data_IF_126410253369
#
_entry.id   IF_126410253369
#
_cell.length_a   1.000
_cell.length_b   1.000
_cell.length_c   1.000
_cell.angle_alpha   90.00
_cell.angle_beta   90.00
_cell.angle_gamma   90.00
#
_symmetry.space_group_name_H-M   'P 1'
#
loop_
_entity.id
_entity.type
_entity.pdbx_description
1 polymer ?
#
# COMPACT_ATOMS: atom_id res chain seq x y z
N UNK A 1 16.59 -16.59 15.41
CA UNK A 1 16.55 -16.88 14.04
C UNK A 1 15.24 -17.17 13.27
N UNK A 2 14.57 -16.72 12.37
CA UNK A 2 13.35 -17.20 11.95
C UNK A 2 13.14 -16.60 10.46
N UNK A 3 12.26 -16.90 9.77
CA UNK A 3 11.80 -16.71 8.08
C UNK A 3 10.59 -15.94 8.19
N UNK A 4 10.77 -14.85 7.68
CA UNK A 4 9.47 -13.88 7.21
C UNK A 4 9.16 -13.80 5.80
N UNK A 5 8.05 -14.34 5.46
CA UNK A 5 7.19 -14.43 3.85
C UNK A 5 6.61 -13.34 3.93
N UNK A 6 7.23 -12.03 2.84
CA UNK A 6 6.35 -10.64 2.61
C UNK A 6 5.21 -11.13 1.26
N UNK A 7 4.18 -10.81 1.84
CA UNK A 7 3.27 -11.26 0.89
C UNK A 7 2.23 -10.21 0.76
N UNK A 8 2.01 -10.18 -0.66
CA UNK A 8 0.90 -9.19 -1.00
C UNK A 8 -0.41 -9.92 -0.82
N UNK A 9 -1.05 -9.43 -0.36
CA UNK A 9 -2.30 -9.84 0.17
C UNK A 9 -2.61 -9.82 1.52
N UNK A 10 -4.12 -10.05 2.11
CA UNK A 10 -4.23 -10.08 3.66
C UNK A 10 -3.86 -11.48 3.78
N UNK A 11 -3.39 -11.69 5.44
CA UNK A 11 -3.40 -12.49 6.16
C UNK A 11 -4.27 -13.19 6.87
N UNK A 12 -4.99 -14.54 7.38
CA UNK A 12 -5.26 -14.44 8.08
C UNK A 12 -5.05 -14.17 9.74
N UNK A 13 -6.10 -13.90 10.50
CA UNK A 13 -5.82 -13.36 11.70
C UNK A 13 -4.83 -14.31 12.67
N UNK A 14 -4.58 -16.05 12.27
CA UNK A 14 -3.66 -17.08 13.11
C UNK A 14 -2.40 -17.03 12.38
N UNK A 15 -1.86 -16.12 11.12
CA UNK A 15 -0.51 -15.82 10.20
C UNK A 15 -0.45 -16.96 9.66
N UNK A 16 -1.57 -18.20 9.44
CA UNK A 16 -1.28 -19.28 8.41
C UNK A 16 -2.21 -19.61 7.26
N UNK A 17 -2.30 -18.38 6.44
CA UNK A 17 -3.63 -18.59 5.37
C UNK A 17 -3.47 -17.06 4.46
N UNK A 18 -3.53 -16.92 3.53
CA UNK A 18 -3.44 -15.88 3.00
C UNK A 18 -5.30 -15.91 2.32
N UNK A 19 -5.87 -14.80 3.08
CA UNK A 19 -7.74 -14.77 3.20
C UNK A 19 -8.20 -13.98 2.02
N UNK A 20 -7.48 -13.20 1.50
CA UNK A 20 -7.57 -12.34 0.13
C UNK A 20 -6.01 -11.89 -0.67
N UNK A 21 -5.78 -12.75 -1.94
CA UNK A 21 -4.36 -12.45 -2.57
C UNK A 21 -5.05 -12.24 -4.57
N UNK A 22 -5.93 -11.28 -4.51
CA UNK A 22 -6.50 -11.14 -5.98
C UNK A 22 -5.29 -10.67 -6.97
N UNK A 23 -4.48 -9.99 -6.48
CA UNK A 23 -3.62 -9.52 -7.34
C UNK A 23 -2.85 -10.74 -7.82
N UNK A 24 -2.16 -11.50 -7.37
CA UNK A 24 -1.24 -12.03 -7.33
C UNK A 24 -1.72 -14.04 -7.71
N UNK A 25 -3.32 -13.79 -7.30
CA UNK A 25 -4.33 -15.38 -7.37
C UNK A 25 -3.54 -16.08 -6.03
N UNK A 26 -3.25 -16.11 -4.98
CA UNK A 26 -2.56 -16.74 -3.73
C UNK A 26 -3.31 -16.39 -2.56
N UNK A 27 -4.77 -16.48 -3.32
CA UNK A 27 -5.99 -16.90 -2.11
C UNK A 27 -5.73 -18.23 -1.95
N UNK A 28 -6.04 -18.49 -0.25
CA UNK A 28 -5.98 -19.97 -0.17
C UNK A 28 -4.67 -19.98 0.18
N UNK A 29 -3.71 -20.08 -0.45
CA UNK A 29 -1.96 -20.23 -0.17
C UNK A 29 -1.71 -20.55 1.56
N UNK A 30 -1.44 -21.37 2.00
CA UNK A 30 -0.77 -21.55 3.46
C UNK A 30 0.55 -21.69 3.54
N UNK A 31 0.38 -20.83 4.99
CA UNK A 31 2.15 -20.83 5.60
C UNK A 31 3.07 -22.25 5.64
N UNK A 32 2.14 -22.97 5.91
CA UNK A 32 3.16 -24.94 5.85
C UNK A 32 3.19 -25.14 4.33
N UNK A 33 2.95 -24.67 3.56
CA UNK A 33 2.84 -25.17 1.63
C UNK A 33 3.77 -24.31 1.66
N UNK A 34 4.12 -23.26 1.80
CA UNK A 34 5.55 -22.28 1.32
C UNK A 34 6.44 -22.57 2.08
N UNK A 35 6.39 -23.20 3.95
CA UNK A 35 7.15 -23.65 4.45
C UNK A 35 8.17 -24.46 4.65
N UNK A 36 7.06 -25.66 3.70
CA UNK A 36 7.37 -27.06 3.76
C UNK A 36 9.09 -27.62 3.46
N UNK A 37 9.90 -26.23 3.29
CA UNK A 37 11.80 -27.16 3.56
C UNK A 37 12.53 -25.90 4.31
N UNK A 38 11.60 -25.46 4.66
CA UNK A 38 12.35 -24.67 5.58
C UNK A 38 12.32 -24.78 7.31
N UNK A 39 13.69 -24.72 7.68
CA UNK A 39 13.72 -25.32 9.06
C UNK A 39 13.69 -24.52 10.49
N UNK A 40 13.51 -23.39 9.98
CA UNK A 40 13.20 -22.14 10.81
C UNK A 40 11.77 -21.75 10.97
N UNK A 41 11.48 -21.35 12.45
CA UNK A 41 10.16 -20.72 12.49
C UNK A 41 10.02 -19.86 11.20
N UNK A 42 8.72 -19.71 10.92
CA UNK A 42 8.23 -19.18 9.77
C UNK A 42 6.99 -18.38 9.97
N UNK A 43 7.03 -16.66 9.44
CA UNK A 43 5.48 -16.11 9.41
C UNK A 43 5.21 -15.71 8.05
N UNK A 44 3.95 -15.27 7.93
CA UNK A 44 3.93 -14.46 6.76
C UNK A 44 3.62 -13.12 7.54
N UNK A 45 3.74 -12.01 6.56
CA UNK A 45 3.54 -10.55 7.16
C UNK A 45 2.66 -9.96 5.62
N UNK A 46 1.74 -9.21 5.79
CA UNK A 46 1.43 -8.25 4.43
C UNK A 46 2.99 -7.34 4.68
N UNK A 47 2.90 -6.90 2.84
CA UNK A 47 4.16 -5.75 2.98
C UNK A 47 4.05 -4.20 3.09
N UNK A 48 3.15 -3.72 3.10
CA UNK A 48 2.97 -2.41 3.86
C UNK A 48 3.01 -2.72 4.90
N UNK A 49 3.10 -3.81 5.92
CA UNK A 49 3.34 -3.52 7.20
C UNK A 49 4.73 -4.13 7.41
N UNK A 50 5.45 -4.65 6.51
CA UNK A 50 7.41 -5.05 6.81
C UNK A 50 7.69 -3.93 6.09
N UNK A 51 7.15 -2.81 5.29
CA UNK A 51 7.79 -1.61 5.20
C UNK A 51 7.50 -0.76 6.17
N UNK A 52 6.22 -0.48 7.33
CA UNK A 52 6.24 -0.25 8.13
C UNK A 52 6.89 -0.31 9.61
N UNK A 53 7.35 -1.59 9.55
CA UNK A 53 8.17 -2.02 10.83
C UNK A 53 9.43 -1.67 10.28
N UNK A 54 9.97 -1.77 9.23
CA UNK A 54 11.33 -1.15 8.83
C UNK A 54 11.04 0.62 9.10
N UNK A 55 10.45 1.15 9.05
CA UNK A 55 10.35 2.38 9.07
C UNK A 55 10.73 2.41 10.93
N UNK A 56 9.68 1.95 11.70
CA UNK A 56 9.83 2.12 13.18
C UNK A 56 11.31 1.43 13.75
N UNK A 57 12.11 0.44 12.86
CA UNK A 57 13.67 -0.01 13.04
C UNK A 57 14.55 1.54 12.76
N UNK A 58 14.22 2.04 11.82
CA UNK A 58 15.02 2.87 11.75
C UNK A 58 14.81 4.37 12.58
N UNK A 59 13.62 4.89 13.03
CA UNK A 59 13.04 5.56 13.37
C UNK A 59 12.67 5.10 14.74
N UNK A 60 13.05 5.48 15.77
CA UNK A 60 12.48 4.80 17.44
C UNK A 60 12.28 5.82 18.06
N UNK A 61 11.83 7.27 17.61
CA UNK A 61 11.25 8.19 17.81
C UNK A 61 9.67 8.29 17.37
N UNK A 62 9.73 7.53 16.63
CA UNK A 62 8.17 7.40 15.59
C UNK A 62 7.20 6.74 16.56
N UNK A 63 5.98 7.32 16.83
CA UNK A 63 4.64 7.14 17.82
C UNK A 63 3.61 6.88 17.30
N UNK A 64 3.15 7.77 16.30
CA UNK A 64 2.09 7.83 15.96
C UNK A 64 2.31 7.60 14.29
N UNK A 65 1.79 7.11 13.63
CA UNK A 65 1.98 7.56 11.72
C UNK A 65 0.71 6.59 11.12
N UNK A 66 0.67 7.46 9.72
CA UNK A 66 0.46 6.21 8.87
C UNK A 66 1.15 6.47 7.53
N UNK A 67 1.53 5.23 7.10
CA UNK A 67 2.57 4.82 6.32
C UNK A 67 1.67 4.53 5.09
N UNK A 68 2.26 5.36 3.72
CA UNK A 68 1.07 5.69 2.53
C UNK A 68 2.29 5.12 1.48
N UNK A 69 2.20 3.87 0.69
CA UNK A 69 3.35 3.75 -0.24
C UNK A 69 2.71 3.68 -1.38
N UNK A 70 2.87 4.31 -2.31
CA UNK A 70 2.63 5.06 -3.89
C UNK A 70 3.58 3.65 -4.50
N UNK A 71 3.21 2.93 -4.90
CA UNK A 71 3.47 1.34 -5.52
C UNK A 71 2.78 1.33 -6.27
N UNK A 72 2.95 0.63 -7.29
CA UNK A 72 2.18 -0.29 -8.64
C UNK A 72 0.53 -0.08 -7.97
N UNK A 73 0.71 -0.90 -7.04
CA UNK A 73 -0.73 -0.87 -5.64
C UNK A 73 -0.34 -0.09 -5.04
N UNK A 74 -1.04 0.62 -4.77
CA UNK A 74 -0.76 1.36 -3.48
C UNK A 74 -1.11 0.36 -2.06
N UNK A 75 -0.52 0.96 -0.85
CA UNK A 75 -0.51 0.18 0.06
C UNK A 75 -0.71 1.38 1.59
N UNK A 76 -0.75 0.48 2.63
CA UNK A 76 -0.41 1.33 3.78
C UNK A 76 -0.24 0.36 4.86
N UNK A 77 0.22 0.89 5.68
CA UNK A 77 -0.25 0.72 7.48
C UNK A 77 -0.19 1.66 8.57
N UNK A 78 -0.22 1.10 9.56
CA UNK A 78 -0.92 2.15 10.71
C UNK A 78 -0.16 2.50 11.80
N UNK A 79 0.33 2.52 12.86
CA UNK A 79 1.65 3.05 14.04
C UNK A 79 0.82 3.39 14.49
N UNK A 80 1.05 2.99 15.85
CA UNK A 80 0.19 3.59 17.59
C UNK A 80 0.77 3.50 18.44
N UNK A 81 1.15 4.25 18.99
CA UNK A 81 2.22 4.02 20.29
C UNK A 81 3.47 3.13 20.02
N UNK A 82 3.80 3.55 19.00
CA UNK A 82 5.16 3.15 18.66
C UNK A 82 5.16 1.37 18.22
N UNK A 83 4.30 1.17 17.61
CA UNK A 83 3.44 0.02 16.82
C UNK A 83 3.08 -0.19 15.90
N UNK A 84 3.10 -1.19 15.15
CA UNK A 84 2.54 -1.93 14.03
C UNK A 84 0.74 -2.03 14.31
N UNK A 85 -0.29 -1.48 14.16
CA UNK A 85 -1.90 -1.53 14.45
C UNK A 85 -2.28 -2.17 13.28
N UNK A 86 -2.63 -3.22 13.66
CA UNK A 86 -2.97 -4.69 12.32
C UNK A 86 -4.02 -4.66 12.56
N UNK A 87 -4.87 -4.84 13.54
CA UNK A 87 -6.57 -4.71 13.75
C UNK A 87 -6.52 -6.41 14.34
N UNK A 88 -7.70 -6.63 14.58
CA UNK A 88 -8.13 -8.17 14.97
C UNK A 88 -8.10 -8.91 14.05
N UNK A 89 -8.18 -8.41 13.02
CA UNK A 89 -8.29 -9.09 11.10
C UNK A 89 -7.20 -8.76 10.69
N UNK A 90 -5.97 -8.24 11.29
CA UNK A 90 -4.49 -8.41 10.30
C UNK A 90 -4.69 -7.47 9.14
N UNK A 91 -5.95 -6.69 8.44
CA UNK A 91 -5.95 -5.72 7.57
C UNK A 91 -6.05 -4.34 7.96
N UNK A 92 -6.06 -3.58 9.03
CA UNK A 92 -5.91 -2.27 9.45
C UNK A 92 -5.06 -1.68 7.83
N UNK A 93 -4.63 -0.55 7.97
CA UNK A 93 -3.81 -0.15 7.19
C UNK A 93 -4.18 0.01 5.04
N UNK A 94 -5.34 -0.74 4.91
CA UNK A 94 -5.72 -1.00 3.87
C UNK A 94 -6.43 0.26 3.25
N UNK A 95 -5.34 1.72 3.33
CA UNK A 95 -6.08 2.95 3.10
C UNK A 95 -6.43 2.81 1.34
N UNK A 96 -5.50 2.31 0.76
CA UNK A 96 -5.94 2.41 -1.20
C UNK A 96 -7.55 1.75 -1.41
N UNK A 97 -7.95 1.19 -0.40
CA UNK A 97 -9.54 0.84 -0.96
C UNK A 97 -10.48 2.24 -0.10
N UNK A 98 -9.92 3.13 0.40
CA UNK A 98 -10.69 4.35 0.74
C UNK A 98 -11.24 5.12 -0.64
N UNK A 99 -12.87 5.13 -0.14
CA UNK A 99 -13.55 5.69 -1.35
C UNK A 99 -12.64 7.00 -1.88
N UNK A 100 -12.22 7.42 -2.72
CA UNK A 100 -11.61 9.11 -2.95
C UNK A 100 -12.88 9.37 -4.02
N UNK A 101 -13.18 8.82 -4.93
CA UNK A 101 -14.03 9.57 -6.07
C UNK A 101 -15.69 8.38 -6.09
N UNK A 102 -16.63 8.82 -5.23
CA UNK A 102 -17.62 8.32 -5.46
C UNK A 102 -18.12 7.83 -6.58
N UNK A 103 -18.80 6.85 -6.70
CA UNK A 103 -18.89 6.08 -8.34
C UNK A 103 -17.51 6.14 -9.42
N UNK A 104 -16.64 6.61 -8.84
CA UNK A 104 -16.18 6.68 -9.73
C UNK A 104 -15.57 5.15 -10.62
N UNK A 105 -13.95 5.03 -10.95
CA UNK A 105 -13.32 4.22 -11.31
C UNK A 105 -13.47 2.53 -10.73
N UNK A 106 -13.47 1.48 -11.13
CA UNK A 106 -13.40 0.07 -10.72
C UNK A 106 -12.42 0.17 -10.29
N UNK A 107 -12.26 -0.83 -8.66
CA UNK A 107 -11.09 -0.81 -8.23
C UNK A 107 -11.19 -3.10 -8.14
N UNK A 108 -9.93 -3.73 -8.28
CA UNK A 108 -9.99 -4.68 -7.91
C UNK A 108 -10.10 -5.27 -7.18
N UNK A 109 -10.94 -4.92 -6.26
CA UNK A 109 -11.75 -5.55 -4.41
C UNK A 109 -12.88 -5.31 -4.96
N UNK A 110 -13.32 -4.72 -6.24
CA UNK A 110 -14.66 -4.65 -6.52
C UNK A 110 -16.09 -3.73 -6.00
N UNK A 111 -15.20 -2.50 -5.18
CA UNK A 111 -15.64 -1.36 -5.23
C UNK A 111 -15.41 -0.64 -6.16
N UNK A 112 -16.00 0.59 -6.46
CA UNK A 112 -15.61 2.17 -7.34
C UNK A 112 -14.58 2.93 -6.47
N UNK A 113 -14.35 3.97 -7.38
CA UNK A 113 -14.00 4.98 -6.61
C UNK A 113 -12.45 4.55 -5.57
N UNK A 114 -11.77 3.89 -5.34
CA UNK A 114 -10.89 3.83 -4.47
C UNK A 114 -9.62 4.49 -4.71
N UNK A 115 -8.76 4.92 -3.78
CA UNK A 115 -7.83 5.71 -3.72
C UNK A 115 -6.46 4.73 -4.83
N UNK A 116 -6.61 3.54 -4.91
CA UNK A 116 -6.00 2.61 -5.72
C UNK A 116 -5.87 3.16 -7.32
N UNK A 117 -7.21 3.61 -7.67
CA UNK A 117 -7.51 3.90 -8.99
C UNK A 117 -6.83 5.18 -9.26
N UNK A 118 -6.41 5.80 -8.65
CA UNK A 118 -6.32 7.58 -8.64
C UNK A 118 -4.82 7.74 -8.61
N UNK A 119 -4.63 7.13 -7.35
CA UNK A 119 -2.82 7.54 -6.78
C UNK A 119 -2.54 6.45 -6.66
N UNK A 120 -2.20 5.13 -7.79
CA UNK A 120 -1.45 4.18 -8.63
C UNK A 120 0.11 5.20 -9.15
N UNK A 121 1.17 4.82 -9.59
CA UNK A 121 1.52 5.43 -10.66
C UNK A 121 0.87 5.05 -12.21
N UNK A 122 0.56 4.06 -12.18
CA UNK A 122 -0.64 3.15 -13.18
C UNK A 122 -1.48 4.86 -13.81
N UNK A 123 -1.94 5.62 -13.03
CA UNK A 123 -2.83 6.63 -13.29
C UNK A 123 -2.62 8.20 -13.45
N UNK A 124 -0.40 7.60 -13.43
CA UNK A 124 -0.38 9.06 -14.18
C UNK A 124 0.10 8.51 -15.83
N UNK A 125 0.44 7.67 -16.04
CA UNK A 125 0.81 6.36 -17.53
C UNK A 125 -0.69 6.18 -18.18
N UNK A 126 -0.46 6.71 -19.60
CA UNK A 126 -1.18 6.22 -20.64
C UNK A 126 -0.69 4.92 -21.34
N UNK A 127 -1.63 4.19 -22.06
CA UNK A 127 -1.58 3.06 -22.66
C UNK A 127 0.13 3.09 -23.78
N UNK A 128 1.22 2.25 -23.04
CA UNK A 128 2.59 1.89 -23.47
C UNK A 128 3.03 3.51 -23.21
N UNK A 129 2.88 3.84 -21.91
CA UNK A 129 4.03 4.77 -21.34
C UNK A 129 4.52 4.24 -20.45
N UNK A 130 5.74 4.09 -20.36
CA UNK A 130 6.43 3.68 -18.51
C UNK A 130 6.58 4.89 -17.85
N UNK A 131 6.42 5.00 -16.29
CA UNK A 131 6.22 5.50 -15.72
C UNK A 131 7.82 6.21 -15.74
N UNK A 132 8.86 5.96 -15.97
CA UNK A 132 10.13 6.38 -16.25
C UNK A 132 10.13 7.74 -17.35
N UNK A 133 9.43 7.01 -18.57
CA UNK A 133 9.12 7.75 -19.61
C UNK A 133 8.18 9.02 -19.19
N UNK A 134 7.13 8.85 -18.76
CA UNK A 134 6.39 9.80 -18.16
C UNK A 134 7.14 10.70 -17.61
N UNK A 135 8.24 10.28 -16.60
CA UNK A 135 8.51 11.57 -15.81
C UNK A 135 9.61 12.57 -16.21
N UNK A 136 10.63 11.84 -17.31
CA UNK A 136 11.58 12.03 -18.08
C UNK A 136 10.74 13.03 -19.62
N UNK A 137 10.00 13.40 -20.04
CA UNK A 137 8.74 14.02 -20.75
C UNK A 137 8.22 15.35 -19.59
N UNK A 138 7.69 14.79 -18.22
CA UNK A 138 7.42 16.26 -17.29
C UNK A 138 8.50 16.87 -16.99
N UNK A 139 10.04 16.41 -16.89
CA UNK A 139 10.69 16.87 -16.37
C UNK A 139 11.46 17.95 -17.55
N UNK A 140 10.71 17.53 -18.55
CA UNK A 140 11.06 18.46 -20.15
C UNK A 140 10.19 19.51 -20.14
N UNK A 141 9.30 19.46 -19.01
CA UNK A 141 8.22 20.84 -19.37
C UNK A 141 7.21 20.52 -19.81
N UNK A 142 6.59 19.54 -20.51
CA UNK A 142 5.59 19.10 -21.50
C UNK A 142 4.14 19.57 -20.68
N UNK A 143 3.49 20.08 -21.24
CA UNK A 143 2.26 20.84 -20.40
C UNK A 143 1.10 19.70 -20.03
N UNK A 144 0.96 18.78 -21.14
CA UNK A 144 -0.07 17.53 -20.60
C UNK A 144 0.18 16.83 -19.48
N UNK A 145 1.11 16.52 -19.30
CA UNK A 145 2.39 15.43 -18.52
C UNK A 145 2.17 16.41 -16.53
N UNK A 146 2.46 17.58 -17.24
CA UNK A 146 2.33 18.54 -15.92
C UNK A 146 0.81 18.76 -15.73
N UNK A 147 -0.05 18.58 -16.35
CA UNK A 147 -1.91 18.63 -16.01
C UNK A 147 -1.94 17.01 -15.54
N UNK A 148 -1.55 16.14 -16.05
CA UNK A 148 -1.59 14.90 -15.44
C UNK A 148 -1.05 14.52 -14.03
N UNK A 149 -0.21 14.80 -14.03
CA UNK A 149 1.02 15.44 -12.99
C UNK A 149 0.40 15.89 -11.28
N UNK A 150 0.22 17.45 -12.13
CA UNK A 150 -0.86 17.81 -10.94
C UNK A 150 -2.47 17.74 -10.36
N UNK A 151 -3.07 16.74 -11.51
CA UNK A 151 -4.13 16.15 -11.04
C UNK A 151 -4.32 14.74 -10.06
N UNK A 152 -3.16 13.88 -10.22
CA UNK A 152 -2.41 12.97 -9.47
C UNK A 152 -2.19 13.20 -7.69
N UNK A 153 -1.50 14.23 -8.10
CA UNK A 153 -1.39 15.14 -6.49
C UNK A 153 -2.17 15.82 -6.13
N UNK A 154 -2.98 16.20 -6.69
CA UNK A 154 -4.41 16.64 -6.17
C UNK A 154 -5.06 15.33 -5.57
N UNK A 155 -5.45 14.14 -5.86
CA UNK A 155 -6.28 12.71 -5.35
C UNK A 155 -5.11 12.20 -4.27
N UNK A 156 -3.69 12.59 -4.36
CA UNK A 156 -2.65 12.22 -3.45
C UNK A 156 -3.17 12.80 -1.94
N UNK A 157 -3.25 14.47 -2.58
CA UNK A 157 -3.16 15.47 -1.61
C UNK A 157 -4.56 15.21 -0.75
N UNK A 158 -5.86 14.58 -1.43
CA UNK A 158 -6.98 14.18 -0.62
C UNK A 158 -6.40 13.16 -0.05
N UNK A 159 -6.65 12.15 -1.03
CA UNK A 159 -5.88 11.08 -0.04
C UNK A 159 -5.41 11.18 1.83
N UNK A 160 -4.24 11.96 1.46
CA UNK A 160 -3.62 12.43 3.16
C UNK A 160 -4.76 13.50 3.68
N UNK A 161 -5.48 14.28 2.90
CA UNK A 161 -6.42 14.15 3.93
C UNK A 161 -7.75 14.17 4.55
N UNK A 162 -7.80 12.91 3.90
CA UNK A 162 -8.86 12.58 4.99
C UNK A 162 -8.17 10.76 5.48
N UNK A 163 -7.28 10.28 5.46
CA UNK A 163 -6.23 9.93 6.64
C UNK A 163 -6.53 10.78 7.41
N UNK A 164 -5.89 12.12 7.89
CA UNK A 164 -5.12 12.97 8.65
C UNK A 164 -6.24 13.27 9.24
N UNK A 165 -7.85 13.40 8.88
CA UNK A 165 -9.27 13.43 9.41
C UNK A 165 -9.43 12.65 10.33
N UNK A 166 -9.05 11.08 9.75
CA UNK A 166 -9.23 9.64 11.28
C UNK A 166 -8.50 9.97 12.15
N UNK A 167 -7.18 10.44 11.99
CA UNK A 167 -5.66 9.56 12.58
C UNK A 167 -4.72 10.63 13.03
N UNK A 168 -4.61 11.19 14.22
CA UNK A 168 -3.94 12.29 14.25
C UNK A 168 -2.25 11.94 14.22
N UNK A 169 -1.26 12.33 13.68
CA UNK A 169 0.00 11.66 13.57
C UNK A 169 1.09 11.97 12.31
N UNK A 170 2.22 11.51 12.16
CA UNK A 170 2.83 11.57 11.11
C UNK A 170 2.12 11.19 9.57
N UNK A 171 2.56 11.66 8.39
CA UNK A 171 2.22 10.77 7.35
C UNK A 171 3.34 10.03 6.51
N UNK A 172 3.86 9.24 6.89
CA UNK A 172 5.41 8.56 6.02
C UNK A 172 4.61 8.15 4.79
N UNK A 173 5.61 8.70 3.32
CA UNK A 173 4.98 8.81 2.22
C UNK A 173 6.58 8.00 1.75
N UNK A 174 5.90 6.72 0.92
CA UNK A 174 7.12 5.97 0.24
C UNK A 174 6.52 5.42 -0.94
N UNK A 175 7.56 4.37 -1.60
CA UNK A 175 7.07 4.00 -2.68
C UNK A 175 8.12 4.47 -4.19
N UNK A 176 7.27 4.16 -5.37
CA UNK A 176 8.21 4.18 -6.38
C UNK A 176 7.55 5.62 -7.75
N UNK A 177 6.51 6.23 -6.81
CA UNK A 177 5.95 7.45 -7.08
C UNK A 177 6.37 8.90 -6.70
#
# INVERSE_FOLDING_TARGET
LGVAFIIQGIVSADGQTITFGNIMGNTGLRLDVIAQNVKFPCIMIHDSDAAAMAELWFDHSLTDAVCVYLEMRPGGAVIVDGQLYQGPNLCNGTIEHMTLVPDGGECYCGQRGCMDVYCSPEALTEDGESLSGFFSVLEQGEQEHRQRFNGWLGNVAQAIRNIRSMLAGDIIIGGEA
#
